data_IF_421656158424
#
_entry.id   IF_421656158424
#
_cell.length_a   1.000
_cell.length_b   1.000
_cell.length_c   1.000
_cell.angle_alpha   90.00
_cell.angle_beta   90.00
_cell.angle_gamma   90.00
#
_symmetry.space_group_name_H-M   'P 1'
#
loop_
_entity.id
_entity.type
_entity.pdbx_description
1 polymer ?
#
# COMPACT_ATOMS: atom_id res chain seq x y z
N UNK A 1 33.87 -9.33 -20.77
CA UNK A 1 34.71 -8.76 -19.53
C UNK A 1 33.73 -9.04 -18.47
N UNK A 2 34.17 -9.17 -17.83
CA UNK A 2 33.37 -9.74 -16.34
C UNK A 2 32.49 -8.56 -15.94
N UNK A 3 31.10 -8.78 -16.11
CA UNK A 3 30.06 -8.32 -15.37
C UNK A 3 29.95 -8.74 -13.62
N UNK A 4 30.88 -7.78 -13.41
CA UNK A 4 31.11 -7.64 -11.58
C UNK A 4 29.25 -7.15 -11.37
N UNK A 5 28.89 -7.27 -10.60
CA UNK A 5 27.64 -7.25 -10.05
C UNK A 5 27.86 -5.84 -8.90
N UNK A 6 27.83 -4.66 -9.44
CA UNK A 6 28.36 -3.65 -8.61
C UNK A 6 27.87 -3.98 -7.49
N UNK A 7 27.87 -4.43 -5.78
CA UNK A 7 27.55 -4.03 -4.72
C UNK A 7 27.10 -3.08 -4.49
N UNK A 8 25.50 -3.30 -4.01
CA UNK A 8 24.76 -2.13 -3.22
C UNK A 8 25.56 -0.84 -2.65
N UNK A 9 25.30 0.54 -3.03
CA UNK A 9 25.86 1.54 -3.02
C UNK A 9 25.64 1.53 -1.19
N UNK A 10 27.19 1.70 -0.32
CA UNK A 10 26.67 1.80 1.23
C UNK A 10 25.16 3.38 1.39
N UNK A 11 24.80 3.19 2.14
CA UNK A 11 23.64 3.91 1.84
C UNK A 11 24.12 5.50 2.94
N UNK A 12 25.17 5.93 3.59
CA UNK A 12 25.48 6.80 4.46
C UNK A 12 26.28 7.66 3.07
N UNK A 13 26.38 7.02 1.96
CA UNK A 13 27.46 7.41 0.84
C UNK A 13 26.49 8.04 -0.19
N UNK A 14 25.10 7.67 -0.62
CA UNK A 14 24.55 7.50 -1.55
C UNK A 14 23.58 9.09 -1.67
N UNK A 15 24.44 9.81 -2.50
CA UNK A 15 24.02 11.16 -3.07
C UNK A 15 22.34 11.18 -3.21
N UNK A 16 21.63 10.05 -3.35
CA UNK A 16 20.20 9.82 -3.78
C UNK A 16 19.62 9.56 -2.70
N UNK A 17 20.28 9.39 -1.21
CA UNK A 17 19.34 10.07 0.01
C UNK A 17 19.32 10.76 0.60
N UNK A 18 17.88 11.20 0.82
CA UNK A 18 17.69 12.62 2.05
C UNK A 18 18.40 12.32 2.55
N UNK A 19 19.24 13.51 3.69
CA UNK A 19 20.26 13.41 4.80
C UNK A 19 18.82 12.86 5.65
N UNK A 20 17.51 13.15 6.42
CA UNK A 20 16.74 13.16 7.22
C UNK A 20 16.97 11.45 7.30
N UNK A 21 16.64 10.89 5.69
CA UNK A 21 16.62 9.81 5.65
C UNK A 21 18.06 8.79 6.14
N UNK A 22 18.80 9.32 5.97
CA UNK A 22 20.05 8.79 6.02
C UNK A 22 20.39 8.49 7.92
N UNK A 23 20.44 9.57 8.66
CA UNK A 23 19.91 9.45 9.78
C UNK A 23 18.90 8.43 10.36
N UNK A 24 17.91 8.56 9.85
CA UNK A 24 16.82 7.49 10.20
C UNK A 24 17.11 5.78 9.87
N UNK A 25 18.00 5.42 8.45
CA UNK A 25 18.48 4.46 8.62
C UNK A 25 19.84 3.88 9.47
N UNK A 26 19.97 4.74 9.89
CA UNK A 26 21.78 4.48 10.55
C UNK A 26 20.77 3.68 12.24
N UNK A 27 19.94 4.16 12.37
CA UNK A 27 18.79 3.98 13.64
C UNK A 27 18.34 2.64 13.33
N UNK A 28 17.71 2.23 12.67
CA UNK A 28 17.11 1.23 12.02
C UNK A 28 18.48 0.14 11.33
N UNK A 29 19.72 0.27 10.82
CA UNK A 29 20.67 -0.84 11.09
C UNK A 29 21.65 -1.11 12.05
N UNK A 30 21.28 -0.25 13.32
CA UNK A 30 21.89 -0.39 14.21
C UNK A 30 21.30 -1.97 14.64
N UNK A 31 20.04 -2.29 14.78
CA UNK A 31 19.72 -3.58 15.06
C UNK A 31 20.41 -5.16 14.45
N UNK A 32 20.82 -5.67 14.79
CA UNK A 32 21.32 -7.21 14.63
C UNK A 32 20.29 -8.23 14.41
N UNK A 33 19.48 -8.58 14.80
CA UNK A 33 17.69 -9.03 14.01
C UNK A 33 17.42 -8.75 12.86
N UNK A 34 17.75 -9.55 11.74
CA UNK A 34 16.36 -8.99 10.56
C UNK A 34 14.83 -9.87 10.91
N UNK A 35 14.31 -8.87 10.58
CA UNK A 35 12.75 -9.11 10.81
C UNK A 35 11.90 -10.42 10.59
N UNK A 36 13.10 -10.82 9.00
CA UNK A 36 12.62 -12.16 8.68
C UNK A 36 12.85 -13.27 9.39
N UNK A 37 13.68 -12.97 10.40
CA UNK A 37 14.12 -14.06 11.26
C UNK A 37 13.35 -14.52 12.44
N UNK A 38 12.35 -13.74 13.01
CA UNK A 38 11.36 -13.26 14.02
C UNK A 38 10.36 -14.26 13.73
N UNK A 39 9.62 -14.65 14.14
CA UNK A 39 7.98 -15.57 14.60
C UNK A 39 7.31 -14.46 13.86
N UNK A 40 6.58 -14.38 13.29
CA UNK A 40 5.25 -13.72 12.82
C UNK A 40 4.45 -12.58 13.91
N UNK A 41 4.47 -12.84 14.98
CA UNK A 41 4.12 -12.46 16.39
C UNK A 41 4.93 -11.33 16.50
N UNK A 42 6.15 -11.75 16.75
CA UNK A 42 7.04 -10.80 17.20
C UNK A 42 7.54 -9.67 15.89
N UNK A 43 7.31 -10.05 14.66
CA UNK A 43 8.02 -9.49 13.61
C UNK A 43 6.75 -8.62 13.27
N UNK A 44 5.52 -8.19 14.17
CA UNK A 44 4.39 -7.31 14.01
C UNK A 44 5.16 -6.56 14.49
N UNK A 45 5.39 -6.75 15.94
CA UNK A 45 6.00 -5.86 17.24
C UNK A 45 7.40 -4.83 16.88
N UNK A 46 7.97 -5.26 15.88
CA UNK A 46 8.82 -4.62 15.26
C UNK A 46 8.30 -3.00 14.40
N UNK A 47 7.42 -3.29 13.72
CA UNK A 47 6.65 -2.13 13.08
C UNK A 47 5.58 -1.36 14.09
N UNK A 48 5.13 -1.81 15.23
CA UNK A 48 4.35 -1.62 15.87
C UNK A 48 5.19 -0.58 17.48
N UNK A 49 6.26 -1.36 17.00
CA UNK A 49 7.34 -0.14 18.21
C UNK A 49 7.95 0.79 17.09
N UNK A 50 8.45 0.55 16.29
CA UNK A 50 8.31 1.59 15.26
C UNK A 50 8.01 2.63 15.27
N UNK A 51 6.56 2.35 15.15
CA UNK A 51 5.27 3.62 14.64
C UNK A 51 4.73 4.32 16.02
N UNK A 52 4.66 3.45 17.23
CA UNK A 52 4.13 3.83 18.63
C UNK A 52 5.82 4.84 19.22
N UNK A 53 6.80 4.61 18.98
CA UNK A 53 7.91 5.31 19.23
C UNK A 53 7.94 7.18 18.93
N UNK A 54 7.05 7.38 18.38
CA UNK A 54 7.12 8.31 17.47
C UNK A 54 5.72 9.19 17.58
N UNK A 55 5.56 10.08 18.27
CA UNK A 55 4.44 11.27 18.64
C UNK A 55 4.30 11.88 17.33
N UNK A 56 2.94 11.19 17.05
CA UNK A 56 1.95 11.66 15.76
C UNK A 56 0.96 12.40 15.50
N UNK A 57 0.04 13.45 15.29
CA UNK A 57 -1.05 13.83 15.61
C UNK A 57 -2.26 12.72 14.52
N UNK A 58 -2.90 12.46 15.36
CA UNK A 58 -4.21 11.94 14.97
C UNK A 58 -5.27 12.12 15.42
N UNK A 59 -5.69 13.48 14.85
CA UNK A 59 -6.66 14.40 15.61
C UNK A 59 -7.57 15.04 14.53
N UNK A 60 -8.74 14.97 14.63
CA UNK A 60 -9.51 15.83 13.39
C UNK A 60 -9.93 14.80 12.67
N UNK A 61 -10.05 13.73 13.38
CA UNK A 61 -11.29 12.16 12.80
C UNK A 61 -11.81 11.86 14.20
N UNK A 62 -13.16 11.04 13.57
CA UNK A 62 -13.61 9.92 14.12
C UNK A 62 -13.75 8.68 13.58
N UNK A 63 -13.81 7.65 14.82
CA UNK A 63 -13.63 6.46 14.19
C UNK A 63 -14.53 5.18 14.66
N UNK A 64 -14.95 4.17 13.53
CA UNK A 64 -16.22 3.17 14.51
C UNK A 64 -15.92 2.14 13.49
N UNK A 65 -15.58 1.41 14.56
CA UNK A 65 -15.57 0.12 14.03
C UNK A 65 -16.44 -0.81 13.75
N UNK A 66 -16.97 -1.85 12.83
CA UNK A 66 -17.89 -2.62 12.68
C UNK A 66 -17.01 -3.80 11.47
N UNK A 67 -17.84 -5.17 12.05
CA UNK A 67 -17.63 -6.19 11.49
C UNK A 67 -18.56 -6.63 10.57
N UNK A 68 -18.18 -6.66 9.16
CA UNK A 68 -19.24 -6.83 7.90
C UNK A 68 -19.49 -8.01 7.69
N UNK A 69 -20.48 -8.76 6.62
CA UNK A 69 -20.47 -10.06 6.03
C UNK A 69 -20.91 -9.97 4.83
N UNK A 70 -20.08 -10.67 3.66
CA UNK A 70 -20.06 -10.44 2.54
C UNK A 70 -19.35 -10.99 1.76
N UNK A 71 -20.17 -12.03 0.79
CA UNK A 71 -19.66 -12.80 0.08
C UNK A 71 -18.82 -14.22 0.69
N UNK A 72 -19.61 -14.61 2.40
CA UNK A 72 -18.97 -15.62 2.80
C UNK A 72 -18.12 -15.12 3.24
N UNK A 73 -17.53 -14.04 3.51
CA UNK A 73 -16.40 -13.33 4.61
C UNK A 73 -17.07 -12.54 5.35
N UNK A 74 -16.55 -12.58 6.91
CA UNK A 74 -16.74 -11.53 7.87
C UNK A 74 -15.15 -11.02 7.92
N UNK A 75 -15.97 -9.82 7.84
CA UNK A 75 -14.22 -8.65 7.71
C UNK A 75 -14.76 -7.66 8.76
N UNK A 76 -13.55 -7.10 9.39
CA UNK A 76 -13.46 -5.73 10.31
C UNK A 76 -13.42 -4.84 9.39
N UNK A 77 -14.04 -3.91 9.51
CA UNK A 77 -13.80 -2.65 8.77
C UNK A 77 -13.50 -1.83 10.09
N UNK A 78 -12.82 -0.57 9.95
CA UNK A 78 -12.92 0.60 10.80
C UNK A 78 -13.31 1.87 9.46
N UNK A 79 -14.14 2.58 10.21
CA UNK A 79 -15.07 3.82 9.34
C UNK A 79 -14.40 4.65 9.81
N UNK A 80 -13.40 5.53 9.17
CA UNK A 80 -12.48 6.89 9.47
C UNK A 80 -13.03 7.91 8.99
N UNK A 81 -13.95 9.20 9.90
CA UNK A 81 -14.33 10.30 9.15
C UNK A 81 -13.86 11.43 9.68
N UNK A 82 -14.22 12.49 8.71
CA UNK A 82 -13.36 13.56 9.30
C UNK A 82 -14.50 14.40 10.71
N UNK A 83 -13.65 14.72 11.54
CA UNK A 83 -14.53 15.03 12.97
C UNK A 83 -15.79 15.97 12.48
N UNK A 84 -17.09 15.84 12.99
CA UNK A 84 -17.90 16.97 12.96
C UNK A 84 -18.54 16.81 11.48
N UNK A 85 -18.39 15.59 10.46
CA UNK A 85 -18.83 15.75 9.73
C UNK A 85 -20.35 14.65 9.64
N UNK A 86 -20.99 15.13 9.00
CA UNK A 86 -23.06 14.80 9.66
C UNK A 86 -23.05 13.97 8.17
N UNK A 87 -23.34 14.76 7.16
CA UNK A 87 -23.22 14.72 5.16
C UNK A 87 -22.71 13.40 4.86
N UNK A 88 -23.63 12.52 4.45
CA UNK A 88 -22.58 11.31 3.52
C UNK A 88 -21.93 11.43 2.56
N UNK A 89 -20.31 11.35 3.06
CA UNK A 89 -19.55 11.51 2.40
C UNK A 89 -18.80 10.63 1.03
N UNK A 90 -17.70 10.80 -0.32
CA UNK A 90 -17.41 9.95 -0.53
C UNK A 90 -16.65 8.96 -0.13
N UNK A 91 -15.61 8.16 -0.33
CA UNK A 91 -15.62 6.80 0.74
C UNK A 91 -14.26 6.87 -0.12
N UNK A 92 -12.94 6.13 0.12
CA UNK A 92 -11.55 5.80 -0.09
C UNK A 92 -11.44 4.15 0.92
N UNK A 93 -11.39 3.02 -0.02
CA UNK A 93 -10.92 1.89 0.77
C UNK A 93 -9.62 1.96 1.07
N UNK A 94 -9.37 1.56 2.25
CA UNK A 94 -7.57 1.63 2.46
C UNK A 94 -7.82 0.49 2.68
N UNK A 95 -6.40 -0.04 1.97
CA UNK A 95 -6.05 -1.56 1.75
C UNK A 95 -4.32 -1.20 2.79
N UNK A 96 -3.84 -1.51 3.90
CA UNK A 96 -2.62 -1.41 4.85
C UNK A 96 -1.47 -2.62 3.79
N UNK A 97 -0.24 -1.76 3.79
CA UNK A 97 0.97 -2.29 3.60
C UNK A 97 1.24 -3.46 5.10
N UNK A 98 2.83 -3.39 5.08
CA UNK A 98 3.24 -4.61 5.73
C UNK A 98 3.44 -6.21 5.55
N UNK A 99 3.79 -6.24 4.36
CA UNK A 99 4.34 -7.41 3.53
C UNK A 99 3.09 -8.45 3.83
N UNK A 100 2.04 -8.34 4.10
CA UNK A 100 1.00 -9.39 4.15
C UNK A 100 0.83 -9.35 5.71
N UNK A 101 2.40 -9.75 6.49
CA UNK A 101 2.63 -10.31 7.77
C UNK A 101 2.03 -8.84 8.95
N UNK A 102 2.73 -8.06 8.74
CA UNK A 102 2.77 -7.16 9.60
C UNK A 102 1.78 -6.04 8.99
N UNK A 103 1.42 -4.84 10.07
CA UNK A 103 0.82 -3.95 10.05
C UNK A 103 -0.35 -4.29 10.36
N UNK A 104 -1.51 -3.63 10.78
CA UNK A 104 -2.86 -3.27 11.42
C UNK A 104 -3.64 -1.70 11.11
N UNK A 105 -4.30 -1.42 11.91
CA UNK A 105 -4.95 -0.14 11.61
C UNK A 105 -4.41 0.66 12.57
N UNK A 106 -3.78 0.44 13.83
CA UNK A 106 -2.95 1.24 14.46
C UNK A 106 -1.83 2.03 14.29
N UNK A 107 -0.99 0.54 13.52
CA UNK A 107 0.57 1.46 12.79
C UNK A 107 0.06 2.01 11.62
N UNK A 108 -1.03 1.84 10.79
CA UNK A 108 -1.33 2.65 9.43
C UNK A 108 -2.52 3.99 9.91
N UNK A 109 -3.01 4.45 11.40
CA UNK A 109 -3.74 5.21 11.66
C UNK A 109 -3.58 6.54 10.97
N UNK A 110 -1.91 7.16 11.43
CA UNK A 110 -1.43 8.44 10.94
C UNK A 110 -1.57 8.83 9.43
N UNK A 111 -1.53 7.84 8.31
CA UNK A 111 -1.84 7.92 7.30
C UNK A 111 -2.88 8.04 6.60
N UNK A 112 -4.39 7.16 7.38
CA UNK A 112 -5.22 7.19 6.79
C UNK A 112 -6.00 8.49 7.50
N UNK A 113 -5.23 8.90 8.41
CA UNK A 113 -5.84 9.79 9.10
C UNK A 113 -5.80 11.23 8.02
N UNK A 114 -4.31 10.95 7.75
CA UNK A 114 -3.45 12.31 7.32
C UNK A 114 -4.08 12.25 5.79
N UNK A 115 -4.69 11.43 4.93
CA UNK A 115 -5.62 11.20 3.56
C UNK A 115 -6.89 11.65 4.48
N UNK A 116 -7.44 11.21 5.21
CA UNK A 116 -9.19 11.88 5.94
C UNK A 116 -9.19 12.81 5.90
N UNK A 117 -8.35 13.77 6.75
CA UNK A 117 -8.49 15.05 7.22
C UNK A 117 -7.95 16.24 5.79
N UNK A 118 -7.12 15.79 4.83
CA UNK A 118 -6.90 16.46 3.83
C UNK A 118 -7.61 16.42 2.52
N UNK A 119 -8.60 15.27 2.84
CA UNK A 119 -9.40 14.83 1.41
C UNK A 119 -10.38 15.41 1.57
N UNK A 120 -10.98 15.46 3.07
CA UNK A 120 -12.14 15.40 3.60
C UNK A 120 -13.19 14.37 3.35
N UNK A 121 -12.93 13.46 2.55
CA UNK A 121 -13.58 12.22 2.28
C UNK A 121 -13.66 11.17 3.62
N UNK A 122 -14.49 10.11 3.63
CA UNK A 122 -14.83 9.11 4.71
C UNK A 122 -13.28 7.96 3.94
N UNK A 123 -12.57 7.11 4.39
CA UNK A 123 -11.59 6.18 4.63
C UNK A 123 -12.92 5.04 5.35
N UNK A 124 -12.47 3.85 4.37
CA UNK A 124 -12.86 2.56 4.72
C UNK A 124 -11.64 1.94 5.11
N UNK A 125 -11.03 1.18 6.68
CA UNK A 125 -9.53 0.45 6.41
C UNK A 125 -10.37 -0.81 6.84
N UNK A 126 -9.76 -2.08 5.64
CA UNK A 126 -10.01 -3.62 5.81
C UNK A 126 -9.29 -3.85 6.65
N UNK A 127 -9.57 -4.47 7.58
CA UNK A 127 -8.38 -5.01 8.56
C UNK A 127 -8.29 -6.64 8.00
N UNK A 128 -8.04 -6.84 6.93
CA UNK A 128 -7.80 -8.37 6.08
C UNK A 128 -7.07 -9.51 6.90
N UNK A 129 -7.11 -10.81 6.94
CA UNK A 129 -6.91 -11.66 7.66
C UNK A 129 -4.90 -11.72 7.07
N UNK A 130 -3.99 -11.65 7.76
CA UNK A 130 -2.78 -11.55 7.36
C UNK A 130 -2.01 -12.65 7.43
N UNK A 131 -1.07 -13.19 6.61
CA UNK A 131 0.09 -14.01 6.68
C UNK A 131 0.90 -13.89 7.70
N UNK A 132 1.29 -15.64 7.95
CA UNK A 132 0.53 -17.05 7.47
C UNK A 132 -0.37 -17.53 8.19
N UNK A 133 -0.90 -17.00 8.80
CA UNK A 133 -2.50 -17.39 8.87
C UNK A 133 -3.77 -17.56 8.46
N UNK A 134 -3.49 -16.15 7.55
CA UNK A 134 -4.49 -16.91 5.89
C UNK A 134 -3.01 -16.76 4.60
N UNK A 135 -3.01 -17.21 3.62
CA UNK A 135 -2.43 -17.06 2.54
C UNK A 135 -3.33 -16.85 1.39
N UNK A 136 -2.78 -16.14 0.26
CA UNK A 136 -3.53 -15.75 -0.94
C UNK A 136 -4.21 -17.15 -1.90
N UNK A 137 -5.83 -17.11 -1.58
CA UNK A 137 -6.38 -15.50 -2.23
C UNK A 137 -6.85 -14.54 -0.85
N UNK A 138 -6.62 -15.15 0.21
CA UNK A 138 -7.82 -15.10 1.33
C UNK A 138 -7.92 -13.69 1.67
N UNK A 139 -6.94 -12.98 1.69
CA UNK A 139 -7.21 -11.11 1.92
C UNK A 139 -7.54 -10.90 1.12
N UNK A 140 -7.22 -11.34 -0.37
CA UNK A 140 -8.05 -10.23 -1.54
C UNK A 140 -9.82 -11.14 -1.63
N UNK A 141 -10.15 -12.15 -1.08
CA UNK A 141 -10.93 -12.06 -1.00
C UNK A 141 -11.79 -11.42 -0.39
N UNK A 142 -11.59 -11.24 1.16
CA UNK A 142 -11.89 -10.40 2.26
C UNK A 142 -11.71 -8.73 1.30
N UNK A 143 -10.86 -8.38 1.20
CA UNK A 143 -10.91 -6.95 0.85
C UNK A 143 -12.02 -6.62 -0.38
N UNK A 144 -12.55 -7.50 -1.85
CA UNK A 144 -12.72 -7.65 -2.31
C UNK A 144 -14.60 -7.01 -1.83
N UNK A 145 -14.64 -8.67 -0.96
CA UNK A 145 -15.98 -8.24 -0.04
C UNK A 145 -16.26 -7.33 0.47
N UNK A 146 -15.46 -7.03 1.25
CA UNK A 146 -15.63 -5.51 2.27
C UNK A 146 -15.42 -4.40 1.03
N UNK A 147 -15.12 -4.17 -0.58
CA UNK A 147 -15.13 -3.37 -1.08
C UNK A 147 -16.97 -3.45 -1.69
N UNK A 148 -17.19 -4.32 -1.80
CA UNK A 148 -18.44 -5.04 -2.49
C UNK A 148 -19.45 -4.28 -1.59
N UNK A 149 -19.20 -4.67 -0.36
CA UNK A 149 -20.18 -4.32 0.34
C UNK A 149 -20.57 -2.89 0.73
N UNK A 150 -19.06 -2.24 0.89
CA UNK A 150 -19.36 -0.58 1.08
C UNK A 150 -20.12 0.23 -0.22
N UNK A 151 -19.68 -0.42 -1.74
CA UNK A 151 -20.66 0.04 -2.38
C UNK A 151 -22.04 -0.18 -2.21
N UNK A 152 -22.42 -1.06 -1.49
CA UNK A 152 -23.98 -1.85 -1.82
C UNK A 152 -24.36 -1.54 -0.44
N UNK A 153 -23.97 -0.96 0.76
CA UNK A 153 -24.26 -0.43 1.90
C UNK A 153 -23.68 1.03 2.41
N UNK A 154 -23.27 1.37 1.85
CA UNK A 154 -22.70 2.59 2.37
C UNK A 154 -23.00 3.52 3.27
N UNK A 155 -25.00 3.71 3.12
CA UNK A 155 -25.74 3.86 3.96
C UNK A 155 -25.42 3.98 5.29
N UNK A 156 -25.53 2.42 5.44
CA UNK A 156 -25.55 2.05 6.54
C UNK A 156 -24.03 2.43 7.47
N UNK A 157 -22.95 3.19 6.86
CA UNK A 157 -21.78 4.08 7.76
C UNK A 157 -21.47 5.38 7.17
N UNK A 158 -22.71 5.50 6.63
CA UNK A 158 -23.24 7.09 6.16
C UNK A 158 -22.39 7.83 4.95
N UNK A 159 -21.66 6.50 4.36
CA UNK A 159 -20.66 7.11 3.07
C UNK A 159 -21.68 6.80 1.62
N UNK A 160 -20.86 7.68 0.53
CA UNK A 160 -21.54 7.50 -0.89
C UNK A 160 -20.94 6.09 -1.60
N UNK A 161 -21.24 4.69 -1.77
CA UNK A 161 -20.58 3.68 -1.99
C UNK A 161 -20.65 4.04 -3.51
N UNK A 162 -21.26 4.58 -4.31
CA UNK A 162 -21.15 5.23 -5.37
C UNK A 162 -20.36 6.32 -6.08
N UNK A 163 -19.63 6.80 -4.94
CA UNK A 163 -18.54 7.85 -5.31
C UNK A 163 -17.34 7.04 -4.39
N UNK A 164 -17.14 5.86 -4.25
CA UNK A 164 -15.49 4.75 -4.40
C UNK A 164 -14.47 5.02 -4.97
N UNK A 165 -13.26 5.20 -4.05
CA UNK A 165 -12.39 4.70 -4.61
C UNK A 165 -11.33 3.28 -3.86
N UNK A 166 -10.23 3.28 -4.27
CA UNK A 166 -9.36 2.09 -3.21
C UNK A 166 -7.74 3.11 -3.27
N UNK A 167 -7.08 2.83 -1.83
CA UNK A 167 -6.10 3.32 -2.17
C UNK A 167 -5.11 2.24 -1.05
N UNK A 168 -4.21 2.02 -1.75
CA UNK A 168 -2.71 1.18 -0.67
C UNK A 168 -1.63 1.36 -0.92
N UNK A 169 -0.97 1.03 0.77
CA UNK A 169 0.60 1.26 0.36
C UNK A 169 1.20 -0.17 0.10
N UNK A 170 2.77 -0.13 -0.46
CA UNK A 170 3.48 -1.50 -0.65
C UNK A 170 2.21 -2.69 -0.88
N UNK A 171 2.39 -3.99 -0.06
CA UNK A 171 1.54 -4.87 -0.29
C UNK A 171 -0.41 -4.15 -0.46
N UNK A 172 -0.44 -3.22 0.39
CA UNK A 172 -2.14 -3.00 -0.02
C UNK A 172 -1.84 -2.25 -1.67
N UNK A 173 -0.46 -1.56 -1.86
CA UNK A 173 -1.01 -1.24 -3.34
C UNK A 173 -0.97 -2.33 -4.51
N UNK A 174 -0.39 -3.77 -4.21
CA UNK A 174 -0.94 -4.85 -5.10
C UNK A 174 -2.33 -5.16 -4.76
N UNK A 175 -2.68 -5.19 -3.44
CA UNK A 175 -4.09 -5.56 -3.33
C UNK A 175 -5.11 -4.29 -4.05
N UNK A 176 -4.58 -3.36 -4.41
CA UNK A 176 -5.85 -2.08 -4.57
C UNK A 176 -5.88 -2.38 -6.14
N UNK A 177 -4.61 -2.81 -6.28
CA UNK A 177 -5.22 -3.23 -8.60
C UNK A 177 -5.11 -4.23 -8.58
N UNK A 178 -5.22 -5.63 -7.51
CA UNK A 178 -5.61 -6.93 -7.56
C UNK A 178 -7.21 -7.04 -7.28
N UNK A 179 -7.88 -5.86 -6.70
CA UNK A 179 -9.43 -5.53 -6.44
C UNK A 179 -9.79 -4.75 -7.45
N UNK A 180 -8.95 -3.95 -7.71
CA UNK A 180 -9.84 -3.30 -9.45
C UNK A 180 -9.70 -4.43 -10.65
N UNK A 181 -9.20 -5.29 -10.57
CA UNK A 181 -8.92 -6.80 -11.31
C UNK A 181 -10.08 -7.32 -11.46
N UNK A 182 -10.34 -7.35 -9.92
CA UNK A 182 -11.47 -8.55 -9.82
C UNK A 182 -12.86 -8.18 -9.63
N UNK A 183 -12.72 -6.60 -9.26
CA UNK A 183 -14.11 -5.96 -9.45
C UNK A 183 -14.05 -6.01 -11.12
N UNK A 184 -13.42 -5.89 -11.91
CA UNK A 184 -13.65 -5.51 -13.51
C UNK A 184 -14.27 -6.79 -13.75
N UNK A 185 -13.55 -8.11 -13.65
CA UNK A 185 -13.75 -9.48 -14.18
C UNK A 185 -14.92 -9.92 -13.62
N UNK A 186 -15.50 -9.57 -12.20
CA UNK A 186 -16.87 -9.89 -11.79
C UNK A 186 -17.74 -8.51 -12.11
N UNK A 187 -17.68 -7.82 -12.94
CA UNK A 187 -18.42 -6.47 -13.40
C UNK A 187 -19.32 -5.49 -11.81
N UNK A 188 -18.36 -5.95 -11.13
CA UNK A 188 -18.32 -4.67 -9.91
C UNK A 188 -17.72 -5.23 -8.80
N UNK A 189 -18.21 -4.45 -7.98
CA UNK A 189 -18.24 -2.38 -8.23
C UNK A 189 -17.55 -1.73 -9.05
N UNK A 190 -18.53 -0.86 -8.80
CA UNK A 190 -17.17 0.38 -9.76
C UNK A 190 -16.45 1.07 -8.64
N UNK A 191 -15.37 0.74 -9.04
CA UNK A 191 -14.52 2.13 -8.90
C UNK A 191 -14.21 3.14 -9.41
N UNK A 192 -14.27 4.20 -9.10
CA UNK A 192 -13.83 5.29 -9.52
C UNK A 192 -12.32 6.29 -9.75
N UNK A 193 -11.85 5.51 -8.84
CA UNK A 193 -10.54 6.15 -8.74
C UNK A 193 -9.56 4.71 -8.19
N UNK A 194 -8.30 4.38 -8.22
CA UNK A 194 -7.17 3.89 -7.30
C UNK A 194 -5.79 4.54 -7.27
N UNK A 195 -5.23 4.21 -6.37
CA UNK A 195 -4.19 5.04 -5.95
C UNK A 195 -3.34 3.87 -5.27
N UNK A 196 -2.03 3.80 -5.29
CA UNK A 196 -0.81 2.87 -5.17
C UNK A 196 0.28 3.77 -4.70
N UNK A 197 0.04 3.71 -3.64
CA UNK A 197 1.41 4.24 -2.98
C UNK A 197 2.76 3.29 -2.64
N UNK A 198 3.67 3.22 -3.53
CA UNK A 198 4.73 2.51 -3.82
C UNK A 198 4.52 1.03 -3.89
N UNK A 199 3.39 0.50 -4.99
CA UNK A 199 3.26 -0.97 -4.80
C UNK A 199 4.07 -1.97 -5.16
N UNK A 200 3.71 -3.29 -4.04
CA UNK A 200 4.30 -4.66 -4.73
C UNK A 200 3.69 -5.07 -5.97
N UNK A 201 4.02 -5.48 -7.39
CA UNK A 201 3.73 -5.63 -8.69
C UNK A 201 4.37 -6.76 -9.23
N UNK A 202 5.46 -7.19 -9.13
CA UNK A 202 6.07 -8.76 -9.45
C UNK A 202 7.04 -9.47 -8.37
N UNK A 203 6.41 -10.78 -8.51
CA UNK A 203 7.15 -11.64 -7.52
C UNK A 203 8.52 -11.80 -7.59
N UNK A 204 9.30 -11.85 -8.69
CA UNK A 204 10.40 -11.77 -8.80
C UNK A 204 11.18 -10.84 -8.43
N UNK A 205 12.73 -11.00 -8.06
CA UNK A 205 13.42 -10.25 -7.31
C UNK A 205 14.29 -9.31 -8.62
N UNK A 206 14.09 -9.83 -9.74
CA UNK A 206 15.40 -9.38 -10.95
C UNK A 206 15.29 -8.38 -11.02
N UNK A 207 14.62 -7.32 -11.20
CA UNK A 207 14.27 -5.54 -11.16
C UNK A 207 15.89 -5.00 -10.94
N UNK A 208 16.33 -3.97 -11.38
CA UNK A 208 17.66 -3.07 -11.28
C UNK A 208 17.15 -2.88 -10.17
N UNK A 209 16.39 -2.25 -9.60
CA UNK A 209 15.80 -1.53 -8.12
C UNK A 209 15.89 -2.60 -7.09
N UNK A 210 16.55 -3.99 -7.33
CA UNK A 210 16.55 -4.65 -5.86
C UNK A 210 18.22 -4.54 -6.51
N UNK A 211 18.64 -4.95 -7.28
CA UNK A 211 20.34 -4.90 -7.37
C UNK A 211 20.70 -4.02 -6.69
N UNK A 212 19.87 -2.46 -6.84
CA UNK A 212 20.80 -1.72 -6.27
C UNK A 212 20.42 -1.02 -4.59
N UNK A 213 19.17 -1.28 -4.44
CA UNK A 213 18.45 -0.79 -2.87
C UNK A 213 18.34 -2.13 -1.95
N UNK A 214 18.59 -3.12 -2.69
CA UNK A 214 18.15 -4.93 -1.48
C UNK A 214 18.88 -4.87 -0.17
N UNK A 215 19.80 -3.90 0.23
CA UNK A 215 20.30 -3.39 1.10
C UNK A 215 20.30 -2.54 2.13
N UNK A 216 20.42 -2.41 3.37
CA UNK A 216 20.16 -1.46 4.53
C UNK A 216 19.57 -0.24 4.10
N UNK A 217 18.12 -0.42 3.22
CA UNK A 217 17.27 0.87 3.11
C UNK A 217 15.65 0.33 3.46
N UNK A 218 15.93 -0.30 4.60
CA UNK A 218 14.66 -0.62 5.42
C UNK A 218 14.24 -1.77 4.51
N UNK A 219 13.66 -1.79 3.83
CA UNK A 219 12.87 -2.82 2.58
C UNK A 219 14.36 -3.58 2.21
N UNK A 220 14.60 -4.75 2.61
CA UNK A 220 15.42 -5.23 2.00
C UNK A 220 14.80 -6.49 1.27
N UNK A 221 15.53 -7.32 0.07
CA UNK A 221 15.30 -8.36 -0.61
C UNK A 221 15.09 -9.19 0.07
N UNK A 222 15.46 -10.29 0.92
CA UNK A 222 15.24 -11.20 2.24
C UNK A 222 13.98 -10.85 2.93
N UNK A 223 13.99 -9.84 3.35
CA UNK A 223 12.38 -9.37 3.89
C UNK A 223 11.32 -9.48 3.29
N UNK A 224 11.45 -9.11 2.09
CA UNK A 224 10.38 -8.86 0.58
C UNK A 224 10.09 -10.38 0.22
N UNK A 225 11.30 -11.19 0.17
CA UNK A 225 10.81 -12.13 -0.30
C UNK A 225 10.19 -13.34 0.93
N UNK A 226 11.05 -13.22 2.45
CA UNK A 226 9.79 -13.60 3.21
C UNK A 226 8.31 -13.17 3.33
N UNK A 227 8.36 -12.01 3.23
CA UNK A 227 7.02 -11.64 3.01
C UNK A 227 5.47 -12.21 2.12
N UNK A 228 6.77 -12.92 0.81
CA UNK A 228 5.85 -13.10 -0.30
C UNK A 228 5.35 -14.25 -0.19
N UNK A 229 6.94 -15.60 0.94
CA UNK A 229 6.36 -16.48 0.97
C UNK A 229 5.71 -17.07 2.03
N UNK A 230 5.25 -16.10 3.24
CA UNK A 230 4.08 -16.04 3.92
C UNK A 230 2.81 -16.07 3.24
N UNK A 231 2.75 -15.09 2.60
CA UNK A 231 1.48 -14.98 1.26
C UNK A 231 1.20 -15.78 0.13
N UNK A 232 2.09 -16.44 -0.51
CA UNK A 232 1.99 -17.50 -1.23
C UNK A 232 1.23 -19.02 -0.83
N UNK A 233 0.87 -19.76 -1.17
CA UNK A 233 0.53 -21.41 -1.40
C UNK A 233 1.87 -21.65 -1.77
N UNK A 234 2.20 -21.22 -3.04
CA UNK A 234 3.74 -21.82 -3.92
C UNK A 234 4.14 -21.49 -5.00
N UNK A 235 4.98 -21.23 -5.32
CA UNK A 235 6.06 -20.54 -6.80
C UNK A 235 4.76 -20.23 -7.71
N UNK A 236 4.02 -21.32 -7.72
CA UNK A 236 2.51 -21.25 -9.08
C UNK A 236 2.32 -19.71 -8.89
N UNK A 237 1.98 -19.57 -7.84
CA UNK A 237 0.88 -18.34 -7.39
C UNK A 237 1.67 -16.59 -8.10
N UNK A 238 3.35 -16.96 -7.56
CA UNK A 238 3.81 -15.76 -8.90
C UNK A 238 3.84 -15.36 -9.90
N UNK A 239 3.13 -15.88 -10.63
CA UNK A 239 2.12 -15.97 -11.68
C UNK A 239 1.77 -15.42 -11.97
N UNK A 240 0.40 -15.38 -11.11
CA UNK A 240 -1.02 -14.86 -10.80
C UNK A 240 -0.94 -13.53 -11.05
N UNK A 241 -1.84 -13.09 -11.57
CA UNK A 241 -1.81 -11.41 -12.11
C UNK A 241 -2.60 -10.26 -10.53
N UNK A 242 -2.82 -11.04 -9.69
CA UNK A 242 -2.99 -10.53 -8.24
C UNK A 242 -1.93 -10.78 -7.25
N UNK A 243 -1.24 -11.41 -7.84
CA UNK A 243 0.29 -11.40 -6.84
C UNK A 243 1.04 -10.62 -7.56
N UNK A 244 1.56 -10.64 -9.05
CA UNK A 244 2.40 -10.01 -9.81
C UNK A 244 1.28 -9.25 -10.91
N UNK A 245 0.86 -7.87 -11.00
CA UNK A 245 -0.10 -7.61 -11.42
C UNK A 245 0.34 -6.75 -12.52
N UNK A 246 2.08 -6.78 -12.10
CA UNK A 246 2.99 -6.05 -13.70
C UNK A 246 2.62 -7.15 -14.66
N UNK A 247 2.46 -8.47 -14.66
CA UNK A 247 2.15 -9.22 -15.85
C UNK A 247 0.82 -9.76 -15.95
N UNK A 248 0.33 -8.13 -15.67
CA UNK A 248 -1.12 -8.29 -16.74
C UNK A 248 -1.21 -8.13 -17.83
N UNK A 249 -1.92 -8.71 -18.83
CA UNK A 249 -2.25 -7.99 -20.18
C UNK A 249 -2.94 -7.36 -20.04
N UNK A 250 -2.76 -6.38 -21.37
CA UNK A 250 -3.41 -5.48 -21.78
C UNK A 250 -4.97 -5.32 -21.85
N UNK A 251 -5.40 -6.52 -21.68
CA UNK A 251 -6.92 -6.96 -21.86
C UNK A 251 -7.24 -6.81 -20.67
N UNK A 252 -6.46 -7.42 -19.62
CA UNK A 252 -6.87 -7.46 -17.94
C UNK A 252 -6.83 -6.45 -17.69
N UNK A 253 -5.96 -4.93 -17.86
CA UNK A 253 -5.63 -3.72 -17.67
C UNK A 253 -6.88 -3.08 -18.20
N UNK A 254 -7.29 -2.71 -19.34
CA UNK A 254 -7.91 -2.00 -20.08
C UNK A 254 -9.25 -1.87 -19.12
N UNK A 255 -9.76 -0.63 -19.01
CA UNK A 255 -10.83 -0.21 -18.44
C UNK A 255 -10.59 -0.48 -17.29
N UNK A 256 -9.69 -0.47 -16.40
CA UNK A 256 -8.99 0.17 -14.72
C UNK A 256 -9.51 1.06 -14.57
N UNK A 257 -9.88 1.46 -13.57
CA UNK A 257 -9.76 2.89 -12.64
C UNK A 257 -8.71 3.76 -12.99
N UNK A 258 -9.12 5.10 -13.09
CA UNK A 258 -7.73 6.27 -12.96
C UNK A 258 -7.05 5.58 -11.99
N UNK A 259 -5.57 5.77 -12.37
CA UNK A 259 -4.55 5.29 -11.37
C UNK A 259 -4.38 6.28 -11.09
N UNK A 260 -3.15 6.49 -9.93
CA UNK A 260 -2.28 7.53 -9.40
C UNK A 260 -1.31 6.39 -9.05
N UNK A 261 0.28 6.09 -9.23
CA UNK A 261 1.13 5.63 -8.99
C UNK A 261 2.01 5.97 -7.70
N UNK A 262 2.66 6.31 -6.80
CA UNK A 262 3.83 6.80 -5.91
C UNK A 262 5.21 5.72 -5.72
N UNK A 263 5.98 6.33 -6.28
CA UNK A 263 7.04 5.39 -6.03
C UNK A 263 8.35 6.34 -5.33
N UNK A 264 9.26 5.44 -4.19
CA UNK A 264 10.22 5.84 -3.85
C UNK A 264 11.67 5.76 -4.98
N UNK A 265 12.19 6.72 -4.87
CA UNK A 265 13.52 6.40 -5.71
C UNK A 265 14.47 5.38 -4.77
N UNK A 266 14.75 5.31 -3.85
CA UNK A 266 15.51 4.33 -3.08
C UNK A 266 14.36 2.93 -2.45
N UNK A 267 14.45 2.46 -3.07
CA UNK A 267 12.91 1.54 -2.59
C UNK A 267 13.35 0.10 -3.97
N UNK A 268 13.51 -1.16 -3.16
CA UNK A 268 13.50 -2.16 -3.97
C UNK A 268 12.47 -2.35 -5.37
N UNK A 269 11.26 -1.95 -4.81
CA UNK A 269 9.83 -2.03 -5.49
C UNK A 269 9.56 -1.12 -6.50
N UNK A 270 10.55 0.05 -6.70
CA UNK A 270 10.00 1.11 -7.79
C UNK A 270 10.08 0.57 -9.13
N UNK A 271 11.17 -0.60 -9.52
CA UNK A 271 10.84 -0.25 -11.06
C UNK A 271 9.81 -0.96 -11.55
N UNK A 272 9.08 -2.26 -10.62
CA UNK A 272 7.81 -2.72 -10.93
C UNK A 272 7.24 -1.97 -10.82
N UNK A 273 6.96 -1.10 -9.77
CA UNK A 273 6.06 -0.16 -9.86
C UNK A 273 5.98 0.78 -11.16
N UNK A 274 6.93 1.34 -11.77
CA UNK A 274 6.88 2.13 -12.69
C UNK A 274 6.71 1.29 -14.13
N UNK A 275 7.37 0.11 -14.21
CA UNK A 275 6.89 -0.88 -15.04
C UNK A 275 4.85 -1.34 -15.03
N UNK A 276 4.36 -1.60 -14.00
CA UNK A 276 3.48 -1.33 -14.02
C UNK A 276 2.54 -0.44 -14.26
N UNK A 277 3.06 0.40 -14.45
CA UNK A 277 2.75 2.43 -14.65
C UNK A 277 2.40 2.74 -15.73
N UNK A 278 3.29 2.19 -16.73
CA UNK A 278 3.35 1.73 -18.61
C UNK A 278 2.76 0.66 -18.57
N UNK A 279 2.47 -0.21 -18.14
CA UNK A 279 1.36 -1.15 -18.91
C UNK A 279 0.29 -0.66 -18.91
N UNK A 280 -0.44 0.17 -17.74
CA UNK A 280 -1.84 0.74 -17.67
C UNK A 280 -1.62 2.04 -18.47
N UNK A 281 -0.70 2.36 -19.11
CA UNK A 281 -0.67 3.39 -20.01
C UNK A 281 -0.91 3.11 -21.39
N UNK A 282 -0.67 1.71 -21.71
CA UNK A 282 -0.48 0.98 -22.66
C UNK A 282 -1.44 -0.02 -22.97
N UNK A 283 -2.47 0.27 -22.17
CA UNK A 283 -3.86 -0.58 -21.71
C UNK A 283 -4.78 0.61 -22.21
N UNK A 284 -4.50 2.02 -22.16
CA UNK A 284 -5.70 2.89 -21.97
C UNK A 284 -6.09 3.57 -20.81
N UNK A 285 -5.03 3.06 -20.08
CA UNK A 285 -5.88 3.83 -18.30
C UNK A 285 -5.47 5.36 -17.85
N UNK A 286 -6.07 5.74 -17.97
CA UNK A 286 -5.83 7.34 -17.31
C UNK A 286 -4.81 7.26 -16.24
N UNK A 287 -3.34 7.02 -16.21
CA UNK A 287 -2.52 6.90 -15.25
C UNK A 287 -1.56 7.70 -15.06
N UNK A 288 -1.19 8.44 -13.79
CA UNK A 288 -0.20 9.06 -13.38
C UNK A 288 0.98 8.34 -12.51
N UNK A 289 2.43 8.17 -13.03
CA UNK A 289 3.49 7.70 -12.04
C UNK A 289 4.41 8.88 -11.79
N UNK A 290 4.29 8.87 -10.41
CA UNK A 290 5.34 9.83 -9.85
C UNK A 290 6.12 8.97 -8.71
N UNK A 291 7.59 10.01 -9.38
CA UNK A 291 9.01 9.53 -8.35
C UNK A 291 9.00 10.11 -7.21
N UNK A 292 9.08 9.89 -5.82
CA UNK A 292 9.61 10.71 -4.84
C UNK A 292 10.96 10.16 -4.79
N UNK A 293 11.93 11.46 -4.67
CA UNK A 293 13.32 11.14 -4.73
C UNK A 293 13.36 11.61 -2.81
N UNK A 294 15.19 11.06 -3.12
CA UNK A 294 15.23 11.20 -1.41
C UNK A 294 14.87 9.95 -0.56
N UNK A 295 13.46 9.57 -0.76
CA UNK A 295 13.10 8.59 0.46
C UNK A 295 13.32 7.27 -0.28
N UNK A 296 12.93 6.52 0.92
CA UNK A 296 13.02 4.93 1.02
C UNK A 296 11.13 4.26 0.71
N UNK A 297 11.55 2.78 0.61
CA UNK A 297 10.43 2.27 0.92
C UNK A 297 9.37 2.48 2.42
N UNK A 298 7.53 2.63 2.30
CA UNK A 298 6.63 3.49 3.44
C UNK A 298 7.34 4.24 4.19
N UNK A 299 8.16 5.64 2.97
CA UNK A 299 8.16 6.96 3.97
C UNK A 299 6.74 7.42 4.06
N UNK A 300 5.80 7.51 3.59
CA UNK A 300 4.73 7.68 3.78
C UNK A 300 3.40 7.15 4.59
N UNK A 301 4.77 5.84 5.40
CA UNK A 301 3.73 5.12 6.38
C UNK A 301 4.67 5.36 7.99
N UNK A 302 6.11 5.51 7.63
CA UNK A 302 6.67 5.71 8.54
C UNK A 302 6.81 7.01 9.24
N UNK A 303 6.07 6.52 10.70
CA UNK A 303 5.57 8.08 11.45
C UNK A 303 7.02 8.78 11.70
N UNK A 304 8.29 8.35 11.67
CA UNK A 304 9.70 8.59 11.46
C UNK A 304 10.00 10.13 10.55
N UNK A 305 9.18 9.79 9.06
CA UNK A 305 9.07 10.34 8.52
C UNK A 305 7.77 10.96 8.58
N UNK A 306 6.91 11.60 9.47
CA UNK A 306 5.63 12.01 8.98
C UNK A 306 5.72 13.88 8.57
N UNK A 307 6.96 14.31 8.73
CA UNK A 307 7.19 15.80 8.98
C UNK A 307 7.91 16.32 7.35
N UNK A 308 8.41 15.06 6.89
CA UNK A 308 9.41 15.54 6.07
C UNK A 308 8.75 15.94 4.73
N UNK A 309 9.06 16.65 3.93
CA UNK A 309 8.91 17.16 2.59
C UNK A 309 7.92 16.45 1.80
N UNK A 310 8.99 15.30 1.33
CA UNK A 310 8.21 14.47 0.53
C UNK A 310 7.12 13.84 1.16
N UNK A 311 6.30 13.50 2.80
CA UNK A 311 5.66 13.07 2.77
C UNK A 311 4.34 14.21 3.19
N UNK A 312 4.86 15.36 3.28
CA UNK A 312 3.53 16.29 3.62
C UNK A 312 3.10 16.35 2.08
N UNK A 313 4.22 16.61 0.65
CA UNK A 313 3.69 16.41 -0.73
C UNK A 313 2.83 15.69 -1.18
N UNK A 314 3.31 14.35 -0.46
CA UNK A 314 2.45 13.00 -0.91
C UNK A 314 1.06 13.13 -0.73
N UNK A 315 0.92 13.69 0.77
CA UNK A 315 -0.92 13.09 1.48
C UNK A 315 -1.53 14.55 0.49
N UNK A 316 -0.80 15.72 0.49
CA UNK A 316 -1.45 16.48 -0.40
C UNK A 316 -2.24 16.38 -2.14
N UNK A 317 -1.08 15.61 -2.68
CA UNK A 317 -1.31 14.70 -3.91
C UNK A 317 -1.99 14.48 -3.73
N UNK A 318 -1.91 13.23 -3.18
CA UNK A 318 -3.09 11.86 -3.01
C UNK A 318 -4.57 12.24 -2.87
N UNK A 319 -4.69 13.41 -1.52
CA UNK A 319 -5.78 14.00 -1.37
C UNK A 319 -6.71 14.84 -2.57
N UNK A 320 -5.70 15.58 -3.64
CA UNK A 320 -6.27 16.43 -4.71
C UNK A 320 -6.79 14.83 -5.68
N UNK A 321 -5.91 13.92 -5.81
CA UNK A 321 -6.37 13.13 -7.09
C UNK A 321 -7.44 11.94 -6.14
N UNK A 322 -7.58 12.23 -4.99
CA UNK A 322 -8.83 11.79 -4.80
C UNK A 322 -10.32 12.43 -4.70
N UNK A 323 -10.05 13.89 -4.72
CA UNK A 323 -10.78 14.77 -4.96
C UNK A 323 -11.10 14.58 -6.45
N UNK A 324 -10.30 14.83 -7.40
CA UNK A 324 -10.37 14.58 -9.04
C UNK A 324 -11.67 13.22 -8.81
N UNK A 325 -11.18 11.99 -8.59
CA UNK A 325 -11.57 10.81 -9.01
C UNK A 325 -13.09 10.62 -8.23
N UNK A 326 -13.57 11.51 -7.38
CA UNK A 326 -14.66 11.46 -6.13
C UNK A 326 -15.63 12.43 -6.91
N UNK A 327 -15.11 13.54 -7.28
CA UNK A 327 -15.91 14.48 -7.54
C UNK A 327 -16.73 14.26 -8.75
#
# INVERSE_FOLDING_TARGET
MSNKTKQPLNYLEDSHLGIGTKEFLKVLNAGDTPVESLPPSEARKVLEGAQSSVKVDVSGIEEVRKTIKSGGQAVEIIVVRPKGKKEKLPVFMFLHGGGWVLGDYPTHKRLVRDLVVESGFASVFVEYTRSPEAKFPRALDEIYAATKWVAEHGDEINVDGKNLAIVGNSVGGNMTIATSIRAKKNKGPKIKGQILLWPYSEASTEAKSYRKYGKERFLTTPLMEWMRDNYVNSKADWDSIYVSPARATKDDLKGLPPTLIEVAENDILRNDGETLGRHLDEAGVDVTTIRFNGVIHDWGLLNGFAKIAPTKSLILFTAAMLKKYLS
#
